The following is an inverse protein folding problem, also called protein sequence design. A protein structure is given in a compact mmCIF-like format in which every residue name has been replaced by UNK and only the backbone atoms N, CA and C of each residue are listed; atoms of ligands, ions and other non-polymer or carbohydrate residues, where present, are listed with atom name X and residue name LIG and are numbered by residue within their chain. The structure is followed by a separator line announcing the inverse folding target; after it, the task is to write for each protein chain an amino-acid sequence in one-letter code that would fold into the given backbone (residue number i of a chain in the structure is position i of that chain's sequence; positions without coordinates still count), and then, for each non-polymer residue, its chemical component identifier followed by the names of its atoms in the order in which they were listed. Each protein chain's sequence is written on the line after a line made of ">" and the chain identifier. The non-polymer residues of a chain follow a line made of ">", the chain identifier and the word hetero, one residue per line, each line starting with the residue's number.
data_IF_220514435989
#
_entry.id   IF_220514435989
#
_cell.length_a   1.000
_cell.length_b   1.000
_cell.length_c   1.000
_cell.angle_alpha   90.00
_cell.angle_beta   90.00
_cell.angle_gamma   90.00
#
_symmetry.space_group_name_H-M   'P 1'
#
loop_
_entity.id
_entity.type
_entity.pdbx_description
1 polymer ?
#
# COMPACT_ATOMS: atom_id res chain seq x y z
N UNK A 1 -39.61 -1.64 40.12
CA UNK A 1 -39.42 -0.43 39.28
C UNK A 1 -38.86 -0.07 38.63
N UNK A 2 -38.47 -0.10 38.00
CA UNK A 2 -38.52 -0.62 36.27
C UNK A 2 -38.14 0.79 35.98
N UNK A 3 -36.97 0.89 35.02
CA UNK A 3 -36.23 1.60 33.84
C UNK A 3 -35.86 1.17 32.81
N UNK A 4 -36.40 0.06 32.52
CA UNK A 4 -36.01 -0.30 30.98
C UNK A 4 -37.56 0.05 30.36
N UNK A 5 -37.28 0.49 29.39
CA UNK A 5 -38.25 0.98 27.85
C UNK A 5 -38.22 2.02 27.56
N UNK A 6 -37.52 2.63 27.45
CA UNK A 6 -37.25 3.56 26.25
C UNK A 6 -36.31 3.21 25.38
N UNK A 7 -36.30 3.53 23.92
CA UNK A 7 -36.24 3.18 22.93
C UNK A 7 -36.91 1.48 22.36
N UNK A 8 -38.48 1.72 22.10
CA UNK A 8 -38.94 0.90 20.87
C UNK A 8 -40.66 1.60 20.85
N UNK A 9 -40.65 2.63 20.38
CA UNK A 9 -41.28 3.25 19.69
C UNK A 9 -41.11 4.44 18.70
N UNK A 10 -40.38 3.93 17.53
CA UNK A 10 -39.88 5.38 16.36
C UNK A 10 -39.96 4.19 14.83
N UNK A 11 -40.91 2.86 14.87
CA UNK A 11 -41.18 2.70 13.36
C UNK A 11 -42.70 2.35 13.75
N UNK A 12 -43.47 3.38 12.76
CA UNK A 12 -45.04 2.92 12.60
C UNK A 12 -45.56 4.10 12.14
N UNK A 13 -45.29 5.26 11.52
CA UNK A 13 -45.68 6.54 11.14
C UNK A 13 -45.59 7.19 10.36
N UNK A 14 -45.66 6.49 8.89
CA UNK A 14 -45.46 7.08 7.41
C UNK A 14 -46.40 6.37 6.30
N UNK A 15 -47.17 5.50 6.79
CA UNK A 15 -47.77 5.40 5.62
C UNK A 15 -49.55 5.25 5.42
N UNK A 16 -49.84 6.37 5.08
CA UNK A 16 -50.83 6.38 4.12
C UNK A 16 -51.38 8.22 4.38
N UNK A 17 -51.28 8.27 2.83
CA UNK A 17 -52.55 9.24 2.75
C UNK A 17 -51.82 9.89 1.39
N UNK A 18 -51.97 10.17 0.02
CA UNK A 18 -53.10 10.61 -0.86
C UNK A 18 -52.91 10.57 -2.37
N UNK A 19 -53.88 9.78 -2.70
CA UNK A 19 -54.52 9.57 -3.69
C UNK A 19 -55.53 10.26 -4.64
N UNK A 20 -55.49 11.17 -5.56
CA UNK A 20 -56.40 11.47 -6.10
C UNK A 20 -56.27 12.45 -7.76
N UNK A 21 -56.78 12.30 -8.77
CA UNK A 21 -56.92 12.34 -10.41
C UNK A 21 -57.43 13.51 -10.88
N UNK A 22 -57.25 13.96 -12.07
CA UNK A 22 -57.62 15.22 -12.74
C UNK A 22 -56.86 16.59 -13.04
N UNK A 23 -56.32 17.01 -14.00
CA UNK A 23 -57.64 17.29 -15.51
C UNK A 23 -56.45 17.27 -16.48
N UNK A 24 -57.16 17.05 -17.83
CA UNK A 24 -56.99 16.99 -19.46
C UNK A 24 -57.19 18.15 -19.72
N UNK A 25 -55.98 18.77 -20.12
CA UNK A 25 -56.19 20.30 -21.59
C UNK A 25 -55.81 19.39 -22.92
N UNK A 26 -56.62 19.86 -23.49
CA UNK A 26 -56.89 19.91 -25.35
C UNK A 26 -56.05 20.30 -25.86
N UNK A 27 -55.07 20.54 -26.94
CA UNK A 27 -54.47 21.25 -27.79
C UNK A 27 -54.80 20.74 -28.93
N UNK A 28 -54.90 20.96 -29.62
CA UNK A 28 -55.58 20.82 -31.49
C UNK A 28 -54.91 20.37 -32.72
N UNK A 29 -55.58 19.64 -33.28
CA UNK A 29 -55.77 18.75 -34.95
C UNK A 29 -55.03 20.01 -35.76
N UNK A 30 -54.25 20.17 -36.45
CA UNK A 30 -54.07 20.49 -37.62
C UNK A 30 -53.15 19.92 -38.60
N UNK A 31 -53.15 19.27 -39.57
CA UNK A 31 -52.55 18.94 -40.76
C UNK A 31 -51.57 18.02 -40.65
N UNK A 32 -51.43 16.82 -41.65
CA UNK A 32 -50.97 15.99 -42.65
C UNK A 32 -50.26 17.45 -43.85
N UNK A 33 -49.06 16.75 -44.23
CA UNK A 33 -48.91 16.58 -45.95
C UNK A 33 -48.21 15.09 -45.51
N UNK A 34 -48.65 14.43 -46.59
CA UNK A 34 -48.21 12.92 -47.32
C UNK A 34 -46.68 12.80 -47.39
N UNK A 35 -46.21 11.87 -47.21
CA UNK A 35 -45.20 10.84 -47.60
C UNK A 35 -43.66 10.78 -47.91
N UNK A 36 -43.09 10.19 -48.59
CA UNK A 36 -43.07 8.45 -48.30
C UNK A 36 -42.15 7.89 -46.90
N UNK A 37 -42.33 6.43 -46.56
CA UNK A 37 -41.88 5.28 -46.06
C UNK A 37 -40.29 5.13 -46.88
N UNK A 38 -39.28 5.52 -46.00
CA UNK A 38 -37.88 5.01 -46.72
C UNK A 38 -36.96 5.22 -45.95
N UNK A 39 -36.73 4.78 -44.32
CA UNK A 39 -35.64 4.78 -44.03
C UNK A 39 -35.62 3.46 -42.79
N UNK A 40 -35.12 2.59 -43.13
CA UNK A 40 -35.66 1.29 -42.02
C UNK A 40 -35.16 -0.10 -42.54
N UNK A 41 -33.82 0.20 -43.31
CA UNK A 41 -33.12 -1.15 -43.95
C UNK A 41 -31.70 -0.74 -43.25
N UNK A 42 -31.35 -0.04 -42.98
CA UNK A 42 -30.01 0.30 -42.26
C UNK A 42 -29.64 0.51 -40.99
N UNK A 43 -30.19 0.86 -40.40
CA UNK A 43 -30.56 0.32 -39.17
C UNK A 43 -30.77 -0.61 -38.61
N UNK A 44 -31.41 -1.80 -39.11
CA UNK A 44 -31.54 -2.82 -38.79
C UNK A 44 -30.37 -4.06 -39.17
N UNK A 45 -29.92 -3.56 -39.81
CA UNK A 45 -28.34 -4.54 -40.64
C UNK A 45 -27.35 -4.33 -39.45
N UNK A 46 -27.11 -3.07 -39.17
CA UNK A 46 -26.41 -2.93 -38.28
C UNK A 46 -26.45 -3.59 -37.01
N UNK A 47 -27.98 -2.95 -36.58
CA UNK A 47 -27.92 -4.19 -35.47
C UNK A 47 -28.02 -5.83 -35.38
N UNK A 48 -28.13 -6.44 -36.34
CA UNK A 48 -28.18 -7.52 -36.58
C UNK A 48 -26.56 -8.08 -36.71
N UNK A 49 -25.68 -7.17 -37.33
CA UNK A 49 -24.23 -7.15 -37.44
C UNK A 49 -23.34 -7.75 -36.10
N UNK A 50 -23.64 -6.76 -35.02
CA UNK A 50 -23.20 -6.42 -33.79
C UNK A 50 -23.98 -7.68 -33.00
N UNK A 51 -25.56 -8.07 -32.92
CA UNK A 51 -25.56 -9.27 -32.58
C UNK A 51 -25.32 -10.43 -33.26
N UNK A 52 -24.56 -10.52 -34.34
CA UNK A 52 -23.77 -11.80 -34.94
C UNK A 52 -22.36 -11.74 -34.46
N UNK A 53 -21.69 -10.90 -33.96
CA UNK A 53 -20.55 -10.98 -34.02
C UNK A 53 -20.57 -11.08 -31.97
N UNK A 54 -21.37 -10.54 -31.31
CA UNK A 54 -22.19 -10.85 -30.08
C UNK A 54 -22.58 -12.06 -29.50
N UNK A 55 -22.95 -13.21 -30.47
CA UNK A 55 -23.49 -14.53 -30.41
C UNK A 55 -22.12 -15.03 -30.82
N UNK A 56 -21.44 -14.79 -31.65
CA UNK A 56 -19.69 -15.26 -31.97
C UNK A 56 -19.06 -15.63 -30.78
N UNK A 57 -19.12 -14.12 -30.22
CA UNK A 57 -18.27 -14.20 -29.29
C UNK A 57 -18.69 -14.85 -27.59
N UNK A 58 -20.08 -14.89 -27.64
CA UNK A 58 -20.38 -15.59 -27.04
C UNK A 58 -20.51 -17.13 -26.81
N UNK A 59 -20.33 -17.44 -28.52
CA UNK A 59 -20.35 -19.19 -28.44
C UNK A 59 -18.76 -19.64 -28.04
N UNK A 60 -17.46 -19.04 -28.73
CA UNK A 60 -16.41 -18.68 -28.18
C UNK A 60 -15.99 -18.56 -26.59
N UNK A 61 -16.42 -18.06 -25.88
CA UNK A 61 -16.57 -17.89 -24.69
C UNK A 61 -16.82 -18.86 -23.92
N UNK A 62 -18.20 -19.82 -24.67
CA UNK A 62 -18.70 -20.66 -23.97
C UNK A 62 -17.57 -22.23 -24.43
N UNK A 63 -17.42 -21.77 -25.74
CA UNK A 63 -16.42 -23.12 -25.68
C UNK A 63 -15.20 -23.31 -25.01
N UNK A 64 -14.63 -21.98 -24.90
CA UNK A 64 -13.57 -21.91 -23.96
C UNK A 64 -13.80 -22.28 -22.36
N UNK A 65 -15.10 -21.72 -22.18
CA UNK A 65 -15.75 -22.22 -20.82
C UNK A 65 -15.85 -23.89 -20.22
N UNK A 66 -16.15 -24.41 -21.02
CA UNK A 66 -16.73 -25.96 -21.47
C UNK A 66 -14.92 -26.16 -21.54
N UNK A 67 -14.33 -26.58 -22.70
CA UNK A 67 -12.81 -26.86 -22.61
C UNK A 67 -11.99 -26.47 -21.23
N UNK A 68 -12.24 -25.46 -20.95
CA UNK A 68 -11.46 -25.55 -18.97
C UNK A 68 -12.17 -26.19 -18.09
N UNK A 69 -13.35 -26.20 -17.92
CA UNK A 69 -14.04 -27.06 -17.46
C UNK A 69 -13.99 -28.52 -17.26
N UNK A 70 -14.09 -29.06 -18.80
CA UNK A 70 -13.67 -30.20 -19.24
C UNK A 70 -12.16 -30.66 -18.94
N UNK A 71 -11.13 -30.09 -18.63
CA UNK A 71 -10.07 -29.89 -18.27
C UNK A 71 -9.69 -29.84 -17.06
N UNK A 72 -10.85 -29.68 -16.19
CA UNK A 72 -10.83 -29.49 -14.39
C UNK A 72 -10.39 -28.23 -14.04
N UNK A 73 -9.84 -26.70 -14.82
CA UNK A 73 -9.19 -25.66 -14.66
C UNK A 73 -10.29 -24.86 -14.05
N UNK A 74 -11.64 -25.37 -14.07
CA UNK A 74 -12.33 -24.74 -13.40
C UNK A 74 -12.66 -23.93 -12.06
N UNK A 75 -12.01 -25.21 -11.45
CA UNK A 75 -11.98 -24.97 -9.60
C UNK A 75 -10.61 -24.37 -9.27
N UNK A 76 -9.28 -24.38 -10.28
CA UNK A 76 -8.51 -23.83 -10.03
C UNK A 76 -7.85 -21.93 -10.51
N UNK A 77 -9.09 -21.81 -11.86
CA UNK A 77 -8.79 -20.31 -11.39
C UNK A 77 -10.01 -19.71 -11.07
N UNK A 78 -10.90 -20.61 -10.40
CA UNK A 78 -11.78 -19.81 -9.22
C UNK A 78 -11.21 -19.99 -7.39
N UNK A 79 -10.21 -20.82 -7.66
CA UNK A 79 -9.11 -20.53 -6.32
C UNK A 79 -8.03 -19.43 -6.30
N UNK A 80 -7.41 -18.92 -8.01
CA UNK A 80 -6.44 -17.92 -8.22
C UNK A 80 -7.77 -16.71 -8.00
N UNK A 81 -8.95 -16.39 -8.72
CA UNK A 81 -9.49 -15.64 -8.65
C UNK A 81 -10.19 -14.93 -7.25
N UNK A 82 -9.99 -16.18 -5.88
CA UNK A 82 -9.67 -15.95 -4.58
C UNK A 82 -9.07 -15.38 -3.80
N UNK A 83 -7.39 -15.84 -4.10
CA UNK A 83 -5.93 -15.68 -3.89
C UNK A 83 -5.46 -14.25 -4.43
N UNK A 84 -5.87 -13.50 -5.16
CA UNK A 84 -5.20 -12.27 -5.79
C UNK A 84 -5.80 -10.98 -4.95
N UNK A 85 -7.22 -11.05 -4.55
CA UNK A 85 -7.91 -10.27 -3.26
C UNK A 85 -7.36 -10.41 -2.05
N UNK A 86 -6.51 -11.56 -1.48
CA UNK A 86 -6.00 -12.10 -0.33
C UNK A 86 -5.10 -11.52 -0.21
N UNK A 87 -3.81 -11.29 -1.08
CA UNK A 87 -2.95 -11.31 -1.61
C UNK A 87 -2.52 -9.46 -1.44
N UNK A 88 -3.79 -8.95 -2.10
CA UNK A 88 -3.55 -7.52 -2.19
C UNK A 88 -3.86 -6.76 -0.64
N UNK A 89 -5.07 -7.65 0.43
CA UNK A 89 -5.03 -7.48 1.51
C UNK A 89 -3.88 -7.51 2.59
N UNK A 90 -3.17 -8.78 2.24
CA UNK A 90 -2.07 -8.70 2.84
C UNK A 90 -1.06 -7.50 2.21
N UNK A 91 -1.10 -7.02 1.53
CA UNK A 91 0.33 -6.11 0.77
C UNK A 91 -0.41 -4.94 1.27
N UNK A 92 -1.82 -4.31 1.17
CA UNK A 92 -1.87 -3.43 2.54
C UNK A 92 -2.03 -3.19 3.72
N UNK A 93 -2.16 -4.61 4.55
CA UNK A 93 -1.56 -4.82 5.75
C UNK A 93 -0.27 -4.28 5.95
N UNK A 94 0.31 -5.05 4.89
CA UNK A 94 2.34 -4.65 5.47
C UNK A 94 2.39 -2.83 5.43
N UNK A 95 1.73 -2.65 4.14
CA UNK A 95 1.92 -0.65 4.10
C UNK A 95 1.68 -0.18 5.28
N UNK A 96 0.60 -0.42 5.87
CA UNK A 96 0.19 0.41 7.21
C UNK A 96 0.89 0.13 8.26
N UNK A 97 1.16 -1.44 8.31
CA UNK A 97 2.22 -1.41 9.55
C UNK A 97 3.34 -0.94 9.39
N UNK A 98 3.65 -0.75 8.25
CA UNK A 98 5.32 0.12 7.83
C UNK A 98 5.32 1.23 8.36
N UNK A 99 3.97 1.58 7.76
CA UNK A 99 3.39 3.43 7.93
C UNK A 99 3.70 3.55 9.61
N UNK A 100 3.14 2.85 10.49
CA UNK A 100 2.78 2.64 11.88
C UNK A 100 4.34 2.71 12.50
N UNK A 101 5.08 1.81 12.19
CA UNK A 101 6.28 1.80 12.42
C UNK A 101 7.22 2.74 12.33
N UNK A 102 7.25 3.53 11.44
CA UNK A 102 7.81 4.59 10.63
C UNK A 102 7.32 5.93 11.56
N UNK A 103 5.74 5.90 11.66
CA UNK A 103 5.39 6.88 12.62
C UNK A 103 5.79 7.12 14.23
N UNK A 104 5.85 6.06 14.86
CA UNK A 104 5.99 5.46 16.31
C UNK A 104 7.70 6.17 17.04
N UNK A 105 8.49 5.39 15.46
CA UNK A 105 9.91 5.70 15.34
C UNK A 105 10.36 7.24 15.63
N UNK A 106 9.55 7.32 14.45
CA UNK A 106 9.88 9.34 14.56
C UNK A 106 9.34 10.28 15.72
N UNK A 107 8.64 9.30 15.80
CA UNK A 107 7.71 10.56 17.25
C UNK A 107 8.86 10.27 18.50
N UNK A 108 8.66 9.21 18.73
CA UNK A 108 9.78 8.95 19.89
C UNK A 108 11.16 9.58 19.68
N UNK A 109 12.08 9.33 18.43
CA UNK A 109 13.43 10.20 17.71
C UNK A 109 13.12 12.04 18.22
N UNK A 110 11.59 12.27 18.06
CA UNK A 110 11.25 13.57 18.25
C UNK A 110 11.15 14.00 19.54
N UNK A 111 10.54 13.07 20.36
CA UNK A 111 10.74 13.55 21.62
C UNK A 111 12.45 13.25 22.34
N UNK A 112 13.03 12.12 21.69
CA UNK A 112 14.43 12.31 22.62
C UNK A 112 15.60 13.09 22.57
N UNK A 113 15.51 13.54 20.89
CA UNK A 113 16.24 14.04 20.51
C UNK A 113 16.65 15.88 21.25
N UNK A 114 15.25 16.03 21.53
CA UNK A 114 15.55 17.77 22.49
C UNK A 114 15.93 17.34 23.96
N UNK A 115 15.56 16.18 24.60
CA UNK A 115 16.06 16.06 25.63
C UNK A 115 17.43 15.80 25.75
N UNK A 116 18.28 15.36 24.82
CA UNK A 116 19.77 14.88 24.78
C UNK A 116 20.03 16.34 24.12
N UNK A 117 19.53 17.31 23.70
CA UNK A 117 20.42 18.67 23.03
C UNK A 117 20.67 19.43 24.46
N UNK A 118 19.13 19.22 25.01
CA UNK A 118 19.10 19.88 26.40
C UNK A 118 20.09 19.60 27.51
N UNK A 119 20.30 18.39 27.88
CA UNK A 119 21.30 17.85 28.78
C UNK A 119 22.75 17.70 28.06
N UNK A 120 23.03 18.30 26.89
CA UNK A 120 24.46 18.47 26.65
C UNK A 120 24.54 19.86 26.29
N UNK A 121 23.60 20.69 25.88
CA UNK A 121 23.89 21.97 26.02
C UNK A 121 23.96 22.24 27.25
N UNK A 122 23.65 22.16 28.42
CA UNK A 122 23.47 22.50 30.20
C UNK A 122 25.04 21.85 30.61
N UNK A 123 25.30 20.64 30.14
CA UNK A 123 26.54 20.29 30.65
C UNK A 123 27.36 21.12 30.22
N UNK A 124 27.78 21.51 28.34
CA UNK A 124 28.66 22.27 28.11
C UNK A 124 28.74 23.80 28.89
N UNK A 125 27.80 24.20 28.75
CA UNK A 125 26.73 25.90 29.42
C UNK A 125 27.76 25.23 31.53
N UNK A 126 27.68 24.28 31.87
CA UNK A 126 28.47 24.37 33.32
C UNK A 126 29.69 24.24 33.06
N UNK A 127 30.01 23.46 32.39
CA UNK A 127 31.60 23.09 32.08
C UNK A 127 32.23 24.39 31.91
N UNK A 128 31.72 25.35 31.31
CA UNK A 128 32.64 26.37 30.35
C UNK A 128 32.55 27.37 31.53
N UNK A 129 31.08 27.50 32.56
CA UNK A 129 31.14 28.52 33.87
C UNK A 129 32.25 27.99 34.87
N UNK A 130 32.74 26.47 34.70
CA UNK A 130 33.93 25.69 36.04
C UNK A 130 35.06 26.49 36.20
N UNK A 131 35.44 26.18 34.48
CA UNK A 131 35.93 26.79 33.70
C UNK A 131 37.01 28.45 34.10
N UNK A 132 36.16 28.72 33.51
CA UNK A 132 36.41 30.43 33.71
C UNK A 132 36.20 31.17 35.07
N UNK A 133 35.29 30.00 36.06
CA UNK A 133 35.06 30.45 37.70
C UNK A 133 36.69 30.38 38.21
N UNK A 134 37.07 29.10 38.18
CA UNK A 134 38.70 29.02 38.57
C UNK A 134 39.26 29.75 37.87
N UNK A 135 39.48 30.01 36.58
CA UNK A 135 40.55 31.23 36.30
C UNK A 135 40.30 32.24 37.13
N UNK A 136 39.25 32.64 37.19
CA UNK A 136 38.40 34.20 37.64
C UNK A 136 39.27 34.18 39.32
N UNK A 137 38.71 33.00 40.30
CA UNK A 137 39.20 33.07 41.25
C UNK A 137 40.61 33.05 42.04
N UNK A 138 41.74 32.74 41.07
CA UNK A 138 43.19 33.05 41.40
C UNK A 138 43.22 34.55 41.48
N UNK A 139 42.76 35.96 40.76
CA UNK A 139 42.66 36.61 39.97
C UNK A 139 41.89 37.93 41.32
N UNK A 140 40.51 37.18 41.42
CA UNK A 140 39.39 37.83 41.88
C UNK A 140 38.44 36.80 42.17
N UNK A 141 38.67 36.40 43.95
CA UNK A 141 37.32 35.71 44.48
C UNK A 141 36.16 35.84 44.94
N UNK A 142 35.20 34.99 43.86
CA UNK A 142 34.22 35.58 44.12
C UNK A 142 33.81 34.09 44.80
N UNK A 143 32.85 34.46 45.96
CA UNK A 143 33.12 33.39 47.17
C UNK A 143 30.96 33.00 46.62
N UNK A 144 30.32 34.00 46.28
CA UNK A 144 28.70 34.00 45.84
C UNK A 144 28.47 33.37 44.07
N UNK A 145 29.28 33.65 43.26
CA UNK A 145 29.27 33.43 42.39
C UNK A 145 29.31 31.24 42.00
N UNK A 146 30.65 31.06 43.08
CA UNK A 146 31.22 29.52 42.97
C UNK A 146 30.11 28.97 44.02
N UNK A 147 29.18 29.69 44.98
CA UNK A 147 28.10 28.73 45.16
C UNK A 147 26.76 28.51 44.39
N UNK A 148 26.50 29.69 43.38
CA UNK A 148 25.43 29.66 42.39
C UNK A 148 25.60 28.18 41.55
N UNK A 149 26.87 28.41 41.07
CA UNK A 149 27.08 27.43 40.24
C UNK A 149 27.76 25.99 40.64
N UNK A 150 28.00 25.64 42.12
CA UNK A 150 27.80 24.96 42.68
C UNK A 150 26.21 24.24 42.62
N UNK A 151 25.01 25.56 43.05
CA UNK A 151 23.40 24.78 43.54
C UNK A 151 23.03 24.16 42.08
N UNK A 152 23.93 25.22 40.69
CA UNK A 152 23.11 25.03 39.52
C UNK A 152 23.39 23.45 38.79
N UNK A 153 24.70 23.05 39.75
CA UNK A 153 25.34 22.28 39.00
C UNK A 153 24.55 20.69 39.61
N UNK A 154 24.29 20.98 40.64
CA UNK A 154 23.38 19.63 41.54
C UNK A 154 22.25 19.82 41.56
N UNK A 155 21.67 21.10 40.61
CA UNK A 155 20.26 20.64 40.47
C UNK A 155 19.85 20.01 38.91
N UNK A 156 21.08 20.04 37.93
CA UNK A 156 21.65 19.20 36.47
C UNK A 156 21.63 18.28 37.04
N UNK A 157 22.70 17.67 38.11
CA UNK A 157 22.92 16.16 38.54
C UNK A 157 21.04 15.30 38.62
N UNK A 158 20.84 16.23 39.51
CA UNK A 158 19.68 15.87 40.27
C UNK A 158 18.20 15.85 39.36
N UNK A 159 18.59 16.05 38.14
CA UNK A 159 17.43 16.10 36.34
C UNK A 159 18.34 15.04 36.10
N UNK A 160 19.68 14.88 35.47
CA UNK A 160 20.17 13.70 34.98
C UNK A 160 19.44 12.22 35.15
N UNK A 161 18.60 11.42 35.83
CA UNK A 161 18.33 10.85 36.40
C UNK A 161 16.49 10.40 35.41
N UNK A 162 15.96 11.51 35.71
CA UNK A 162 14.84 11.93 34.80
C UNK A 162 15.06 11.91 33.66
N UNK A 163 15.83 12.43 32.66
CA UNK A 163 16.18 13.33 31.02
C UNK A 163 16.69 11.72 30.95
N UNK A 164 17.36 10.96 31.46
CA UNK A 164 18.20 9.44 30.88
C UNK A 164 16.82 8.50 30.72
N UNK A 165 15.81 8.55 32.08
CA UNK A 165 14.85 7.45 32.03
C UNK A 165 14.50 7.65 30.95
N UNK A 166 13.23 9.76 30.74
CA UNK A 166 12.49 9.37 29.79
C UNK A 166 13.26 9.57 27.63
N UNK A 167 14.48 9.33 27.69
CA UNK A 167 15.13 9.10 26.58
C UNK A 167 15.42 7.61 26.53
N UNK A 168 15.38 6.80 27.46
CA UNK A 168 15.56 5.34 27.76
C UNK A 168 14.23 5.03 27.16
N UNK A 169 12.80 5.73 27.89
CA UNK A 169 11.71 5.45 27.61
C UNK A 169 11.31 5.60 26.07
N UNK A 170 11.67 6.46 25.47
CA UNK A 170 11.37 6.26 23.66
C UNK A 170 12.57 5.80 22.99
N UNK A 171 14.04 5.07 23.47
CA UNK A 171 14.24 4.14 22.97
C UNK A 171 13.67 2.88 22.90
N UNK A 172 12.99 2.38 23.78
CA UNK A 172 12.01 1.29 24.51
C UNK A 172 11.08 1.41 23.05
N UNK A 173 10.42 2.19 23.11
CA UNK A 173 9.12 2.97 21.96
C UNK A 173 9.91 2.69 21.13
N UNK A 174 10.88 2.82 19.90
CA UNK A 174 11.49 2.12 18.88
C UNK A 174 11.75 1.27 19.10
N UNK A 175 12.10 0.14 19.97
CA UNK A 175 12.62 -0.60 20.06
C UNK A 175 10.92 -1.84 19.45
N UNK A 176 10.08 -1.11 20.54
CA UNK A 176 8.59 -1.94 20.82
C UNK A 176 8.28 -1.87 19.01
N UNK A 177 8.29 -0.57 18.15
CA UNK A 177 7.92 -0.71 16.84
C UNK A 177 8.34 -1.19 15.90
N UNK A 178 9.26 -2.01 16.27
CA UNK A 178 9.84 -2.74 15.33
C UNK A 178 9.20 -4.39 15.15
N UNK A 179 8.69 -4.27 15.74
CA UNK A 179 7.93 -5.93 16.09
C UNK A 179 6.93 -5.82 14.75
N UNK A 180 6.37 -4.73 14.16
CA UNK A 180 5.98 -4.84 12.57
C UNK A 180 6.87 -5.87 11.69
N UNK A 181 7.93 -5.84 11.64
CA UNK A 181 9.20 -6.51 11.08
C UNK A 181 9.02 -7.89 11.11
N UNK A 182 8.68 -8.71 12.37
CA UNK A 182 8.29 -9.95 12.28
C UNK A 182 7.14 -10.70 12.06
N UNK A 183 5.90 -9.58 12.19
CA UNK A 183 4.65 -9.91 11.45
C UNK A 183 4.50 -9.45 9.51
N UNK A 184 5.31 -8.38 9.45
CA UNK A 184 5.14 -7.79 7.95
C UNK A 184 6.06 -9.37 7.19
N UNK A 185 7.13 -9.64 7.66
CA UNK A 185 7.60 -10.86 7.49
C UNK A 185 7.13 -12.19 7.16
N UNK A 186 6.39 -12.55 7.85
CA UNK A 186 5.48 -13.69 8.01
C UNK A 186 4.47 -13.39 7.13
N UNK A 187 3.71 -12.13 6.65
CA UNK A 187 3.17 -11.84 5.45
C UNK A 187 3.61 -11.48 4.03
N UNK A 188 4.88 -11.79 4.13
CA UNK A 188 5.38 -11.20 2.81
C UNK A 188 5.85 -12.61 2.84
N UNK A 189 6.09 -13.90 3.47
CA UNK A 189 6.52 -15.04 3.10
C UNK A 189 4.95 -15.98 2.50
N UNK A 190 4.07 -15.44 3.22
CA UNK A 190 2.48 -15.85 2.73
C UNK A 190 2.23 -15.74 1.58
N UNK A 191 2.68 -14.46 0.85
CA UNK A 191 1.85 -13.81 -0.45
C UNK A 191 3.19 -13.89 -1.45
N UNK A 192 4.52 -14.13 -0.53
CA UNK A 192 5.25 -14.95 -1.82
C UNK A 192 5.09 -16.73 -2.04
N UNK A 193 4.76 -16.88 -1.12
CA UNK A 193 3.94 -18.44 -1.35
C UNK A 193 2.65 -18.43 -2.43
N UNK A 194 2.35 -17.36 -2.52
CA UNK A 194 0.82 -17.66 -3.22
C UNK A 194 1.13 -17.21 -4.33
N UNK A 195 1.93 -16.23 -4.31
CA UNK A 195 2.36 -15.59 -5.82
C UNK A 195 3.00 -16.69 -6.87
N UNK A 196 3.99 -17.25 -6.03
CA UNK A 196 5.17 -18.60 -6.59
C UNK A 196 3.32 -19.94 -7.29
N UNK A 197 2.44 -19.97 -6.52
CA UNK A 197 1.53 -21.11 -6.47
C UNK A 197 0.79 -20.39 -7.50
N UNK A 198 0.33 -19.49 -7.74
CA UNK A 198 -0.51 -18.94 -8.20
C UNK A 198 0.15 -18.75 -10.49
N UNK A 199 1.77 -18.34 -10.26
CA UNK A 199 3.06 -18.84 -11.59
C UNK A 199 2.83 -20.00 -11.81
N UNK A 200 2.77 -21.04 -10.96
CA UNK A 200 2.88 -22.23 -11.26
C UNK A 200 1.66 -22.75 -11.57
N UNK A 201 0.45 -22.43 -11.42
CA UNK A 201 -1.17 -22.66 -11.97
C UNK A 201 -0.99 -22.51 -13.41
N UNK A 202 -0.57 -21.02 -13.72
CA UNK A 202 -1.20 -20.68 -14.62
C UNK A 202 0.17 -21.23 -15.54
N UNK A 203 1.27 -21.07 -15.55
CA UNK A 203 2.33 -21.84 -16.34
C UNK A 203 1.63 -23.53 -16.66
N UNK A 204 1.19 -24.16 -15.75
CA UNK A 204 0.70 -25.53 -16.29
C UNK A 204 -0.66 -25.38 -17.18
N UNK A 205 -1.86 -24.50 -17.13
CA UNK A 205 -2.69 -23.72 -17.51
C UNK A 205 -1.95 -23.70 -19.28
N UNK A 206 -1.06 -22.59 -19.14
CA UNK A 206 -0.14 -22.47 -20.27
C UNK A 206 0.17 -23.60 -21.63
N UNK A 207 0.95 -24.55 -20.63
CA UNK A 207 1.04 -25.53 -21.03
C UNK A 207 0.32 -27.15 -21.37
N UNK A 208 -1.05 -26.89 -20.89
CA UNK A 208 -2.01 -27.45 -21.17
C UNK A 208 -2.57 -26.84 -22.52
N UNK A 209 -2.41 -25.70 -23.03
CA UNK A 209 -3.09 -25.19 -24.19
C UNK A 209 -2.70 -24.88 -25.03
N UNK A 210 -0.89 -25.10 -24.99
CA UNK A 210 -0.08 -24.43 -26.07
C UNK A 210 -0.58 -25.99 -27.08
N UNK A 211 -1.02 -25.51 -28.30
CA UNK A 211 -0.95 -26.37 -29.59
C UNK A 211 0.67 -26.98 -29.48
N UNK A 212 1.31 -28.42 -29.40
CA UNK A 212 2.39 -28.46 -30.14
C UNK A 212 3.15 -28.39 -31.55
N UNK A 213 3.78 -26.85 -30.86
CA UNK A 213 4.39 -26.12 -32.19
C UNK A 213 4.08 -24.63 -31.74
N UNK A 214 4.69 -24.21 -30.88
CA UNK A 214 5.67 -22.81 -30.76
C UNK A 214 7.40 -23.46 -30.46
N UNK A 215 7.73 -23.02 -31.41
CA UNK A 215 8.72 -22.59 -31.73
C UNK A 215 9.79 -21.30 -30.21
N UNK A 216 10.33 -21.76 -29.71
CA UNK A 216 11.05 -20.97 -28.52
C UNK A 216 11.04 -19.29 -29.44
N UNK A 217 10.49 -18.40 -28.67
CA UNK A 217 10.39 -16.81 -29.19
C UNK A 217 11.31 -16.68 -27.81
N UNK A 218 12.79 -16.12 -27.97
CA UNK A 218 13.68 -15.47 -27.24
C UNK A 218 13.07 -14.83 -26.12
N UNK A 219 13.22 -15.20 -24.44
CA UNK A 219 12.62 -14.69 -23.54
C UNK A 219 12.93 -13.12 -23.48
N UNK A 220 12.14 -11.95 -23.47
CA UNK A 220 12.06 -11.04 -23.48
C UNK A 220 12.49 -10.25 -21.58
N UNK A 221 13.45 -10.04 -21.61
CA UNK A 221 13.96 -8.16 -21.32
C UNK A 221 12.91 -7.83 -20.00
N UNK A 222 12.27 -8.48 -19.19
CA UNK A 222 12.19 -8.15 -18.12
C UNK A 222 12.80 -8.47 -16.83
N UNK A 223 14.41 -7.55 -16.56
CA UNK A 223 14.86 -7.90 -15.74
C UNK A 223 14.85 -6.56 -14.57
N UNK A 224 14.48 -7.16 -13.34
CA UNK A 224 14.51 -6.38 -12.20
C UNK A 224 16.14 -5.87 -12.16
N UNK A 225 16.51 -5.65 -10.86
CA UNK A 225 17.67 -5.33 -9.90
C UNK A 225 18.40 -6.53 -9.87
N UNK A 226 19.51 -7.19 -10.53
CA UNK A 226 19.97 -8.40 -10.31
C UNK A 226 20.41 -8.74 -8.92
N UNK A 227 19.73 -9.69 -8.14
CA UNK A 227 19.72 -9.78 -7.31
C UNK A 227 20.41 -11.43 -6.92
N UNK A 228 20.48 -11.98 -8.08
CA UNK A 228 21.55 -13.04 -8.00
C UNK A 228 22.27 -13.55 -9.07
N UNK A 229 24.04 -12.89 -9.43
CA UNK A 229 24.62 -13.48 -10.78
C UNK A 229 24.90 -14.39 -10.99
N UNK A 230 25.00 -15.18 -9.72
CA UNK A 230 25.74 -16.49 -10.31
C UNK A 230 24.80 -17.57 -10.78
N UNK A 231 23.44 -17.35 -10.83
CA UNK A 231 22.61 -18.24 -11.63
C UNK A 231 22.47 -17.53 -12.80
N UNK A 232 22.66 -17.11 -13.88
CA UNK A 232 22.33 -16.28 -14.98
C UNK A 232 23.46 -15.69 -15.71
N UNK A 233 23.85 -16.53 -17.07
CA UNK A 233 24.86 -16.63 -18.20
C UNK A 233 24.63 -14.95 -18.52
N UNK A 234 23.91 -14.29 -18.75
CA UNK A 234 23.23 -13.44 -19.30
C UNK A 234 23.32 -12.00 -18.59
N UNK A 235 24.05 -11.50 -17.33
CA UNK A 235 24.44 -10.58 -16.82
C UNK A 235 25.57 -10.31 -17.25
N UNK A 236 26.12 -9.34 -17.67
CA UNK A 236 27.08 -8.63 -17.70
C UNK A 236 27.90 -8.02 -16.36
N UNK A 237 28.53 -9.14 -16.02
CA UNK A 237 29.04 -8.21 -14.34
C UNK A 237 30.68 -7.71 -14.10
N UNK A 238 31.08 -7.83 -15.29
CA UNK A 238 32.49 -6.61 -15.86
C UNK A 238 32.37 -5.88 -17.06
N UNK A 239 33.15 -4.45 -16.42
CA UNK A 239 33.74 -3.60 -17.95
C UNK A 239 33.64 -3.90 -18.94
N UNK A 240 34.90 -5.07 -18.91
CA UNK A 240 35.63 -5.50 -20.33
C UNK A 240 34.14 -5.96 -21.15
N UNK A 241 33.54 -6.67 -20.36
CA UNK A 241 31.73 -6.82 -20.99
C UNK A 241 31.10 -5.89 -21.51
N UNK A 242 30.94 -4.95 -21.31
CA UNK A 242 30.16 -3.85 -21.69
C UNK A 242 30.65 -2.74 -22.76
N UNK A 243 32.23 -2.86 -22.71
CA UNK A 243 33.55 -2.27 -23.89
C UNK A 243 32.82 -3.38 -24.81
N UNK A 244 33.24 -4.52 -24.87
CA UNK A 244 32.00 -5.60 -26.23
C UNK A 244 31.68 -6.01 -26.55
N UNK A 245 30.25 -5.29 -25.57
CA UNK A 245 28.99 -5.28 -26.03
C UNK A 245 28.93 -4.01 -27.40
N UNK A 246 29.19 -2.98 -26.83
CA UNK A 246 29.55 -1.48 -26.90
C UNK A 246 30.15 -1.38 -29.15
N UNK A 247 31.25 -2.53 -29.04
CA UNK A 247 31.87 -2.36 -30.19
C UNK A 247 31.35 -3.54 -31.07
N UNK A 248 30.67 -4.04 -30.42
CA UNK A 248 29.67 -5.46 -31.47
C UNK A 248 28.60 -4.69 -31.86
N UNK A 249 28.08 -3.26 -31.25
CA UNK A 249 27.03 -2.65 -31.83
C UNK A 249 27.56 -1.15 -32.60
N UNK A 250 28.98 -1.33 -33.09
CA UNK A 250 29.17 -0.06 -33.65
C UNK A 250 29.80 1.27 -33.22
N UNK A 251 29.71 1.31 -31.91
CA UNK A 251 30.38 2.26 -31.15
C UNK A 251 31.77 2.45 -30.71
#
# INVERSE_FOLDING_TARGET
>A
MNTKHQIKEKVDDAAKANTKSKSRKTIQLANLPSSPISKNLEETEAITTDKKVIDQIGQMARNLHDSLRELGYDKRLEAIANEVPEAKDKLTYIASKTEQAAERTLSATEIAMPIQEKLSATAVQLSTQWKQALETQKNNPDTEKFKTLLIDTLQFLDNIPEQANATNAQLLEIMMAQDFQDLTGQVIKKVTHMVQSLEKDLIDLLLANVPNKIAPTEEGLLNGPVTNPEKRNDVVSSQDQVDDLLASLGF
#
